data_IF_377891720986
#
_entry.id   IF_377891720986
#
_cell.length_a   1.000
_cell.length_b   1.000
_cell.length_c   1.000
_cell.angle_alpha   90.00
_cell.angle_beta   90.00
_cell.angle_gamma   90.00
#
_symmetry.space_group_name_H-M   'P 1'
#
loop_
_entity.id
_entity.type
_entity.pdbx_description
1 polymer ?
#
# COMPACT_ATOMS: atom_id res chain seq x y z
N UNK A 1 -12.79 22.00 4.91
CA UNK A 1 -12.87 20.14 5.31
C UNK A 1 -13.04 20.45 6.41
N UNK A 2 -14.41 18.64 6.59
CA UNK A 2 -14.69 18.33 7.74
C UNK A 2 -13.75 17.21 8.08
N UNK A 3 -13.75 16.92 9.45
CA UNK A 3 -13.08 15.64 9.70
C UNK A 3 -14.04 14.73 10.80
N UNK A 4 -14.10 13.35 11.03
CA UNK A 4 -14.60 12.49 11.46
C UNK A 4 -14.48 13.24 13.20
N UNK A 5 -15.54 12.56 13.92
CA UNK A 5 -15.66 13.27 15.31
C UNK A 5 -14.75 12.06 16.19
N UNK A 6 -15.28 10.66 15.78
CA UNK A 6 -14.47 9.84 16.52
C UNK A 6 -13.05 9.21 15.91
N UNK A 7 -12.46 9.19 14.73
CA UNK A 7 -11.46 9.69 14.39
C UNK A 7 -10.80 10.70 13.77
N UNK A 8 -9.57 10.86 13.06
CA UNK A 8 -9.06 11.88 12.36
C UNK A 8 -9.05 12.20 10.85
N UNK A 9 -10.35 11.15 10.45
CA UNK A 9 -10.42 11.29 8.80
C UNK A 9 -11.17 12.27 8.26
N UNK A 10 -10.41 13.04 7.30
CA UNK A 10 -11.25 13.97 6.55
C UNK A 10 -12.50 13.49 5.40
N UNK A 11 -13.21 14.36 5.27
CA UNK A 11 -14.14 14.44 3.94
C UNK A 11 -13.91 13.94 2.63
N UNK A 12 -12.62 15.00 2.69
CA UNK A 12 -11.66 14.68 1.74
C UNK A 12 -11.12 13.16 1.00
N UNK A 13 -11.27 12.41 2.53
CA UNK A 13 -10.42 11.27 2.06
C UNK A 13 -11.19 10.37 0.89
N UNK A 14 -11.04 9.92 -0.23
CA UNK A 14 -11.94 9.27 -1.21
C UNK A 14 -12.52 7.93 -0.74
N UNK A 15 -13.67 7.59 -1.15
CA UNK A 15 -14.72 6.96 -0.74
C UNK A 15 -15.46 6.52 0.96
N UNK A 16 -15.02 7.71 1.29
CA UNK A 16 -14.87 8.10 3.01
C UNK A 16 -16.54 9.06 2.97
N UNK A 17 -17.69 8.21 3.73
CA UNK A 17 -18.49 8.98 3.84
C UNK A 17 -18.71 9.46 5.40
N UNK A 18 -19.37 10.40 5.56
CA UNK A 18 -19.84 10.74 7.18
C UNK A 18 -21.57 10.72 7.27
N UNK A 19 -21.72 10.11 8.62
CA UNK A 19 -23.26 9.99 8.82
C UNK A 19 -23.62 11.09 9.63
N UNK A 20 -25.16 11.01 10.02
CA UNK A 20 -25.88 12.12 10.39
C UNK A 20 -24.67 12.72 11.89
N UNK A 21 -24.16 11.84 12.58
CA UNK A 21 -23.41 12.56 13.50
C UNK A 21 -22.09 13.11 13.46
N UNK A 22 -21.67 13.15 12.13
CA UNK A 22 -20.04 12.97 11.86
C UNK A 22 -19.23 12.06 11.88
N UNK A 23 -19.89 10.72 12.11
CA UNK A 23 -19.10 9.82 12.22
C UNK A 23 -18.71 8.85 10.93
N UNK A 24 -17.42 8.86 10.34
CA UNK A 24 -17.02 8.38 9.08
C UNK A 24 -17.21 6.93 9.30
N UNK A 25 -17.62 6.62 7.76
CA UNK A 25 -17.97 4.70 7.56
C UNK A 25 -16.63 4.08 7.87
N UNK A 26 -15.27 4.74 8.06
CA UNK A 26 -14.65 3.71 8.68
C UNK A 26 -14.72 3.20 10.06
N UNK A 27 -14.91 4.21 10.90
CA UNK A 27 -15.07 3.90 12.14
C UNK A 27 -16.64 2.98 12.29
N UNK A 28 -17.53 3.67 11.23
CA UNK A 28 -18.20 2.47 11.38
C UNK A 28 -18.43 1.06 11.39
N UNK A 29 -17.32 0.73 9.76
CA UNK A 29 -17.04 -0.61 9.63
C UNK A 29 -16.25 -1.27 10.26
N UNK A 30 -15.02 -0.83 11.18
CA UNK A 30 -14.56 -0.67 12.13
C UNK A 30 -15.32 -1.42 13.72
N UNK A 31 -16.09 -0.80 13.72
CA UNK A 31 -17.33 -1.23 15.11
C UNK A 31 -18.21 -2.69 14.28
N UNK A 32 -18.58 -2.37 13.40
CA UNK A 32 -19.34 -3.77 12.50
C UNK A 32 -18.26 -5.00 12.34
N UNK A 33 -17.09 -5.26 12.42
CA UNK A 33 -16.15 -5.66 12.56
C UNK A 33 -15.81 -6.61 14.32
N UNK A 34 -16.68 -6.11 15.06
CA UNK A 34 -16.72 -6.79 15.90
C UNK A 34 -17.98 -8.14 16.36
N UNK A 35 -19.13 -7.75 14.90
CA UNK A 35 -19.86 -8.51 14.95
C UNK A 35 -19.96 -9.67 13.87
N UNK A 36 -18.36 -9.48 13.40
CA UNK A 36 -17.91 -11.02 12.58
C UNK A 36 -17.87 -12.18 13.36
N UNK A 37 -18.29 -13.43 12.99
CA UNK A 37 -18.14 -14.43 13.17
C UNK A 37 -17.03 -15.18 12.27
N UNK A 38 -15.88 -15.23 13.43
CA UNK A 38 -14.53 -15.59 13.00
C UNK A 38 -13.89 -16.78 12.82
N UNK A 39 -14.83 -17.50 13.65
CA UNK A 39 -15.13 -19.24 13.30
C UNK A 39 -15.70 -19.77 11.93
N UNK A 40 -16.99 -18.64 11.63
CA UNK A 40 -17.45 -19.17 10.17
C UNK A 40 -16.72 -18.78 8.78
N UNK A 41 -15.93 -17.43 9.28
CA UNK A 41 -14.92 -17.10 8.17
C UNK A 41 -13.59 -17.71 8.04
N UNK A 42 -13.48 -18.27 9.33
CA UNK A 42 -12.30 -19.40 8.94
C UNK A 42 -12.37 -20.56 8.50
N UNK A 43 -13.61 -20.85 8.70
CA UNK A 43 -14.04 -22.71 7.93
C UNK A 43 -14.57 -22.34 6.60
N UNK A 44 -15.17 -20.68 6.33
CA UNK A 44 -15.30 -20.56 4.67
C UNK A 44 -13.52 -20.12 3.81
N UNK A 45 -12.32 -20.12 5.04
CA UNK A 45 -11.16 -19.69 4.35
C UNK A 45 -10.55 -21.10 4.09
N UNK A 46 -10.76 -22.53 5.05
CA UNK A 46 -10.18 -23.63 5.01
C UNK A 46 -10.44 -24.49 3.37
N UNK A 47 -12.61 -24.03 3.25
CA UNK A 47 -13.23 -24.45 2.14
C UNK A 47 -12.25 -24.04 0.96
N UNK A 48 -12.18 -23.20 1.19
CA UNK A 48 -10.90 -22.34 -0.38
C UNK A 48 -9.97 -22.79 -0.82
N UNK A 49 -9.08 -22.85 0.27
CA UNK A 49 -7.50 -23.39 0.29
C UNK A 49 -7.35 -24.90 0.30
N UNK A 50 -8.56 -25.87 0.77
CA UNK A 50 -8.48 -26.68 -0.08
C UNK A 50 -9.00 -27.44 -1.53
N UNK A 51 -9.71 -26.00 -1.89
CA UNK A 51 -10.11 -26.44 -3.44
C UNK A 51 -8.72 -26.69 -4.32
N UNK A 52 -7.35 -25.91 -4.16
CA UNK A 52 -6.62 -25.08 -4.80
C UNK A 52 -5.04 -26.21 -3.64
N UNK A 53 -5.05 -26.84 -2.78
CA UNK A 53 -4.29 -27.81 -2.29
C UNK A 53 -3.53 -28.54 -3.08
N UNK A 54 -2.41 -28.31 -2.93
CA UNK A 54 -1.67 -29.32 -4.19
C UNK A 54 -1.75 -31.04 -3.46
N UNK A 55 -2.42 -31.93 -3.82
CA UNK A 55 -2.77 -33.02 -3.01
C UNK A 55 -1.60 -34.16 -3.32
N UNK A 56 -0.76 -34.15 -3.95
CA UNK A 56 0.31 -34.87 -4.90
C UNK A 56 1.68 -34.88 -4.19
N UNK A 57 1.44 -33.19 -3.73
CA UNK A 57 2.58 -32.42 -3.63
C UNK A 57 3.10 -31.99 -4.71
N UNK A 58 3.00 -31.55 -6.06
CA UNK A 58 3.28 -31.69 -7.17
C UNK A 58 4.05 -30.33 -7.42
N UNK A 59 3.33 -29.44 -6.79
CA UNK A 59 3.37 -27.83 -6.87
C UNK A 59 3.03 -27.18 -5.35
N UNK A 60 3.07 -26.31 -5.59
CA UNK A 60 2.84 -24.94 -4.08
C UNK A 60 1.03 -24.51 -4.18
N UNK A 61 0.69 -24.56 -3.56
CA UNK A 61 -0.84 -24.45 -2.99
C UNK A 61 -1.25 -23.02 -3.00
N UNK A 62 -0.42 -21.99 -3.63
CA UNK A 62 -0.44 -20.78 -3.27
C UNK A 62 0.44 -19.79 -3.80
N UNK A 63 0.24 -18.74 -4.16
CA UNK A 63 1.39 -17.58 -4.49
C UNK A 63 1.11 -16.47 -2.98
N UNK A 64 1.99 -15.91 -2.40
CA UNK A 64 1.68 -14.83 -1.39
C UNK A 64 2.71 -13.48 -2.12
N UNK A 65 2.26 -12.85 -2.47
CA UNK A 65 2.57 -11.49 -2.84
C UNK A 65 3.66 -10.70 -1.57
N UNK A 66 4.72 -10.56 -1.63
CA UNK A 66 5.55 -10.38 0.11
C UNK A 66 6.52 -8.90 -0.78
N UNK A 67 6.85 -8.28 -0.24
CA UNK A 67 7.65 -7.20 -0.17
C UNK A 67 8.65 -7.01 1.05
N UNK A 68 8.73 -7.97 1.77
CA UNK A 68 9.15 -7.86 3.32
C UNK A 68 9.48 -7.71 4.48
N UNK A 69 7.83 -6.24 3.94
CA UNK A 69 7.02 -6.22 5.48
C UNK A 69 6.32 -6.94 6.17
N UNK A 70 6.33 -6.12 7.67
CA UNK A 70 5.87 -7.13 8.36
C UNK A 70 4.47 -7.97 8.25
N UNK A 71 3.40 -7.33 7.45
CA UNK A 71 2.25 -7.89 6.79
C UNK A 71 2.60 -8.94 5.94
N UNK A 72 3.35 -9.11 5.12
CA UNK A 72 3.51 -9.78 4.27
C UNK A 72 4.51 -10.81 4.99
N UNK A 73 5.38 -10.85 5.73
CA UNK A 73 6.17 -12.01 6.83
C UNK A 73 5.33 -12.69 7.97
N UNK A 74 4.30 -12.36 8.38
CA UNK A 74 3.02 -12.22 9.24
C UNK A 74 2.31 -13.15 8.44
N UNK A 75 1.92 -12.84 7.43
CA UNK A 75 1.13 -13.55 6.03
C UNK A 75 1.65 -14.94 5.82
N UNK A 76 2.94 -15.04 5.59
CA UNK A 76 3.34 -15.85 4.86
C UNK A 76 3.93 -17.24 5.78
N UNK A 77 3.79 -16.67 7.04
CA UNK A 77 4.26 -17.85 8.19
C UNK A 77 2.61 -18.38 8.86
N UNK A 78 1.82 -16.98 8.70
CA UNK A 78 0.67 -17.67 9.35
C UNK A 78 -0.30 -18.60 8.85
N UNK A 79 0.04 -18.85 7.39
CA UNK A 79 -0.72 -19.90 6.16
C UNK A 79 -0.19 -21.18 6.43
N UNK A 80 1.44 -21.05 6.39
CA UNK A 80 1.60 -21.95 6.52
C UNK A 80 2.03 -22.62 7.69
N UNK A 81 2.45 -21.91 8.81
CA UNK A 81 2.05 -22.31 10.16
C UNK A 81 0.81 -23.48 10.61
N UNK A 82 -0.31 -22.50 10.37
CA UNK A 82 -1.53 -22.52 10.82
C UNK A 82 -2.45 -23.17 9.99
N UNK A 83 -1.77 -23.35 8.67
CA UNK A 83 -3.04 -24.65 7.65
C UNK A 83 -2.19 -25.23 7.26
N UNK A 84 -0.76 -25.58 6.95
CA UNK A 84 -0.17 -26.33 6.75
C UNK A 84 0.48 -25.94 5.08
N UNK A 85 -0.26 -25.14 4.58
CA UNK A 85 0.08 -24.51 3.38
C UNK A 85 1.68 -24.72 2.89
N UNK A 86 2.21 -24.69 1.71
CA UNK A 86 3.23 -24.35 1.14
C UNK A 86 2.78 -23.22 -0.18
N UNK A 87 3.12 -22.44 0.62
CA UNK A 87 3.49 -21.19 -0.41
C UNK A 87 4.93 -21.05 -1.17
N UNK A 88 4.48 -20.49 -2.80
CA UNK A 88 5.46 -19.63 -2.91
C UNK A 88 5.43 -18.04 -3.31
N UNK A 89 6.65 -17.99 -2.50
CA UNK A 89 6.49 -15.72 -1.98
C UNK A 89 6.92 -15.48 -3.39
N UNK A 90 6.65 -14.52 -3.92
CA UNK A 90 6.98 -13.61 -5.00
C UNK A 90 6.85 -11.80 -4.49
N UNK A 91 8.00 -11.31 -4.89
CA UNK A 91 8.52 -10.11 -4.86
C UNK A 91 8.58 -9.49 -6.03
N UNK A 92 8.05 -8.34 -6.32
CA UNK A 92 8.38 -7.41 -6.74
C UNK A 92 9.54 -6.01 -6.47
N UNK A 93 10.52 -6.26 -7.00
CA UNK A 93 11.54 -5.55 -5.87
C UNK A 93 11.17 -4.10 -6.27
N UNK A 94 11.12 -2.91 -5.31
CA UNK A 94 11.25 -1.90 -6.06
C UNK A 94 12.72 -1.51 -5.95
N UNK A 95 13.03 -0.34 -7.21
CA UNK A 95 14.12 0.05 -7.74
C UNK A 95 15.05 0.36 -6.59
N UNK A 96 14.72 1.35 -5.73
CA UNK A 96 15.32 2.03 -4.34
C UNK A 96 15.09 1.53 -3.17
N UNK A 97 15.33 -0.05 -3.17
CA UNK A 97 15.31 -0.99 -2.14
C UNK A 97 16.51 -0.16 -0.90
N UNK A 98 15.93 -0.37 -0.08
CA UNK A 98 16.98 -0.05 1.60
C UNK A 98 17.70 -0.85 1.76
N UNK A 99 18.85 -0.67 2.79
CA UNK A 99 19.61 -2.23 3.52
C UNK A 99 18.55 -2.41 4.08
N UNK A 100 17.95 -1.74 4.93
CA UNK A 100 16.59 -2.45 5.84
C UNK A 100 15.66 -3.39 6.03
N UNK A 101 15.23 -2.87 4.17
CA UNK A 101 14.26 -3.62 3.12
C UNK A 101 14.87 -4.70 2.72
N UNK A 102 16.33 -5.06 2.58
CA UNK A 102 16.76 -6.59 2.10
C UNK A 102 16.82 -6.77 2.72
N UNK A 103 17.68 -6.47 4.22
CA UNK A 103 17.69 -7.33 5.39
C UNK A 103 16.17 -8.12 5.89
N UNK A 104 15.21 -7.67 5.91
CA UNK A 104 13.97 -8.21 6.18
C UNK A 104 13.54 -9.32 5.06
N UNK A 105 13.59 -9.11 3.71
CA UNK A 105 13.39 -9.71 2.65
C UNK A 105 14.41 -10.99 3.20
N UNK A 106 15.46 -11.26 3.36
CA UNK A 106 16.79 -12.20 3.86
C UNK A 106 16.06 -12.85 5.00
N UNK A 107 15.60 -12.05 5.55
CA UNK A 107 15.03 -12.56 6.77
C UNK A 107 13.73 -13.73 6.52
N UNK A 108 12.87 -13.64 5.28
CA UNK A 108 11.69 -14.41 4.86
C UNK A 108 12.67 -15.81 4.19
N UNK A 109 13.70 -15.89 3.62
CA UNK A 109 14.73 -16.58 3.23
C UNK A 109 14.43 -17.54 3.64
N UNK A 110 15.62 -16.93 5.24
CA UNK A 110 15.83 -18.03 6.53
C UNK A 110 15.10 -18.52 7.29
N UNK A 111 13.57 -17.79 7.39
CA UNK A 111 12.54 -18.53 7.92
C UNK A 111 11.80 -19.97 7.62
N UNK A 112 12.57 -20.03 6.17
CA UNK A 112 12.56 -21.35 5.26
C UNK A 112 10.89 -21.63 4.22
N UNK A 113 11.29 -20.16 3.13
CA UNK A 113 9.98 -20.11 2.02
C UNK A 113 11.09 -20.18 0.85
N UNK A 114 10.25 -20.57 -0.32
CA UNK A 114 10.96 -20.64 -1.75
C UNK A 114 10.53 -19.24 -1.81
N UNK A 115 11.17 -18.71 -2.68
CA UNK A 115 11.64 -17.11 -2.91
C UNK A 115 11.89 -16.91 -4.76
N UNK A 116 10.53 -16.00 -4.90
CA UNK A 116 10.75 -14.99 -6.44
C UNK A 116 11.01 -13.86 -6.48
N UNK A 117 12.22 -13.12 -6.61
CA UNK A 117 12.82 -11.79 -6.51
C UNK A 117 12.64 -11.48 -8.02
N UNK A 118 11.57 -10.89 -8.33
CA UNK A 118 11.87 -9.87 -9.57
C UNK A 118 12.24 -8.74 -9.41
N UNK A 119 13.20 -8.32 -10.33
CA UNK A 119 13.65 -6.85 -10.00
C UNK A 119 13.54 -5.90 -11.61
N UNK A 120 12.86 -5.46 -12.01
CA UNK A 120 12.88 -4.64 -12.96
C UNK A 120 13.43 -3.84 -13.36
N UNK A 121 13.75 -3.53 -14.85
CA UNK A 121 14.46 -2.69 -15.59
C UNK A 121 14.68 -1.54 -14.70
N UNK A 122 15.65 -1.06 -13.95
CA UNK A 122 15.93 -0.01 -13.28
C UNK A 122 15.90 1.32 -14.36
N UNK A 123 16.04 1.31 -15.29
CA UNK A 123 16.32 2.30 -16.51
C UNK A 123 14.69 2.59 -17.02
N UNK A 124 13.69 1.70 -17.46
CA UNK A 124 12.67 1.80 -17.18
C UNK A 124 11.54 1.80 -15.78
N UNK A 125 12.06 1.80 -15.16
CA UNK A 125 11.04 1.87 -13.62
C UNK A 125 11.06 3.26 -13.32
N UNK A 126 12.54 3.80 -13.47
CA UNK A 126 12.77 5.24 -13.59
C UNK A 126 11.60 6.26 -14.38
N UNK A 127 12.01 6.16 -15.06
CA UNK A 127 11.16 6.93 -16.30
C UNK A 127 9.78 6.74 -16.22
N UNK A 128 9.06 5.49 -15.81
CA UNK A 128 7.60 5.48 -15.56
C UNK A 128 7.36 6.22 -14.24
N UNK A 129 8.31 6.30 -12.85
CA UNK A 129 8.49 6.43 -11.33
C UNK A 129 8.09 7.73 -12.42
N UNK A 130 8.92 8.61 -12.91
CA UNK A 130 9.34 10.09 -13.58
C UNK A 130 7.73 10.30 -14.14
N UNK A 131 6.78 9.70 -15.07
CA UNK A 131 5.84 9.71 -15.55
C UNK A 131 4.85 9.72 -14.33
N UNK A 132 4.64 8.84 -13.07
CA UNK A 132 4.11 8.84 -12.31
C UNK A 132 3.70 9.90 -11.91
N UNK A 133 5.31 10.41 -11.26
CA UNK A 133 5.21 11.62 -10.42
C UNK A 133 4.38 13.08 -11.40
N UNK A 134 4.69 13.21 -12.16
CA UNK A 134 4.72 14.42 -13.28
C UNK A 134 3.19 14.42 -13.88
N UNK A 135 2.64 13.45 -13.75
CA UNK A 135 1.37 12.88 -15.04
C UNK A 135 0.19 12.85 -13.80
N UNK A 136 0.71 11.95 -12.68
CA UNK A 136 -0.34 11.24 -11.57
C UNK A 136 -0.22 12.06 -9.97
N UNK A 137 1.15 12.28 -9.70
CA UNK A 137 1.76 13.08 -8.54
C UNK A 137 1.81 11.55 -7.67
N UNK A 138 2.73 10.47 -8.38
CA UNK A 138 2.68 9.20 -7.48
C UNK A 138 4.08 8.47 -8.00
N UNK A 139 4.83 8.50 -7.34
CA UNK A 139 6.47 8.65 -7.68
C UNK A 139 6.45 7.09 -7.78
N UNK A 140 5.23 6.17 -6.96
CA UNK A 140 5.45 4.61 -6.48
C UNK A 140 4.73 4.18 -7.47
N UNK A 141 4.19 4.78 -9.01
CA UNK A 141 3.01 3.99 -9.59
C UNK A 141 3.80 2.73 -10.40
N UNK A 142 4.63 2.70 -10.59
CA UNK A 142 5.34 1.85 -11.58
C UNK A 142 5.18 0.11 -10.44
N UNK A 143 5.97 0.75 -9.19
CA UNK A 143 5.62 -0.09 -8.03
C UNK A 143 4.19 -0.83 -7.93
N UNK A 144 3.25 -0.11 -7.37
CA UNK A 144 1.81 -0.71 -7.72
C UNK A 144 1.52 -1.64 -8.83
N UNK A 145 2.04 -0.99 -9.90
CA UNK A 145 2.11 -2.15 -11.16
C UNK A 145 2.20 -3.22 -11.18
N UNK A 146 3.86 -3.34 -10.45
CA UNK A 146 4.66 -4.37 -10.11
C UNK A 146 3.92 -5.41 -9.52
N UNK A 147 3.48 -4.68 -8.40
CA UNK A 147 3.20 -5.73 -6.97
C UNK A 147 2.28 -6.43 -7.29
N UNK A 148 0.96 -6.03 -8.37
CA UNK A 148 -0.06 -6.81 -8.91
C UNK A 148 0.08 -7.98 -9.89
N UNK A 149 0.86 -7.41 -11.31
CA UNK A 149 1.13 -7.81 -12.31
C UNK A 149 1.98 -9.19 -12.15
N UNK A 150 3.19 -9.36 -11.38
CA UNK A 150 4.40 -9.91 -11.47
C UNK A 150 3.14 -10.97 -10.41
N UNK A 151 3.09 -11.35 -9.66
CA UNK A 151 2.40 -12.52 -8.68
C UNK A 151 1.28 -13.16 -9.76
N UNK A 152 0.33 -12.28 -10.45
CA UNK A 152 -0.53 -12.96 -11.28
C UNK A 152 0.47 -13.52 -12.64
N UNK A 153 1.86 -12.95 -12.76
CA UNK A 153 2.38 -13.63 -14.18
C UNK A 153 2.58 -14.68 -13.51
N UNK A 154 3.56 -14.76 -12.65
CA UNK A 154 3.84 -16.18 -11.50
C UNK A 154 2.94 -17.37 -11.27
N UNK A 155 1.65 -17.31 -10.78
CA UNK A 155 0.90 -17.85 -11.17
C UNK A 155 0.39 -18.49 -12.14
N UNK A 156 0.52 -18.07 -13.47
CA UNK A 156 -0.02 -18.27 -14.33
C UNK A 156 1.04 -19.50 -15.64
N UNK A 157 2.12 -18.83 -14.93
CA UNK A 157 3.47 -19.49 -15.59
C UNK A 157 3.55 -20.66 -14.51
N UNK A 158 3.70 -20.65 -13.27
CA UNK A 158 3.49 -21.93 -12.38
C UNK A 158 2.24 -22.84 -12.06
N UNK A 159 1.10 -22.70 -13.26
CA UNK A 159 -0.20 -23.01 -12.67
C UNK A 159 0.30 -23.26 -11.12
N UNK A 160 0.02 -22.33 -10.64
CA UNK A 160 -0.47 -22.10 -9.24
C UNK A 160 -1.73 -20.83 -9.13
N UNK A 161 -2.92 -21.63 -8.88
CA UNK A 161 -4.20 -20.68 -9.17
C UNK A 161 -4.39 -19.65 -7.91
N UNK A 162 -4.05 -20.00 -6.66
CA UNK A 162 -4.46 -19.34 -5.66
C UNK A 162 -3.56 -18.33 -5.28
N UNK A 163 -4.13 -17.10 -5.30
CA UNK A 163 -3.14 -15.70 -4.28
C UNK A 163 -3.24 -15.34 -3.11
N UNK A 164 -2.96 -15.50 -2.23
CA UNK A 164 -2.84 -14.81 -1.15
C UNK A 164 -3.02 -13.62 -0.71
N UNK A 165 -3.42 -12.28 -0.40
CA UNK A 165 -2.96 -11.33 -0.32
C UNK A 165 -3.12 -10.99 1.29
N UNK A 166 -2.50 -9.65 1.90
CA UNK A 166 -2.85 -9.40 3.14
C UNK A 166 -4.00 -8.83 3.75
N UNK A 167 -4.17 -7.40 4.23
CA UNK A 167 -5.18 -7.16 4.42
C UNK A 167 -6.04 -6.67 3.44
N UNK A 168 -7.38 -6.62 3.69
CA UNK A 168 -8.13 -6.01 2.67
C UNK A 168 -8.55 -4.74 2.90
N UNK A 169 -7.88 -3.95 1.95
CA UNK A 169 -7.37 -2.16 2.20
C UNK A 169 -8.50 -1.37 2.02
N UNK A 170 -9.58 -2.48 1.54
CA UNK A 170 -11.28 -1.54 1.77
C UNK A 170 -11.44 -1.67 3.21
N UNK A 171 -11.67 -2.84 3.63
CA UNK A 171 -12.00 -3.03 5.26
C UNK A 171 -11.20 -2.40 6.07
N UNK A 172 -9.38 -2.30 5.99
CA UNK A 172 -9.21 -2.13 6.98
C UNK A 172 -8.87 -0.18 6.82
N UNK A 173 -8.58 0.34 5.80
CA UNK A 173 -8.85 1.85 5.34
C UNK A 173 -10.19 2.40 5.22
N UNK A 174 -11.72 1.63 4.99
CA UNK A 174 -12.80 2.26 5.36
C UNK A 174 -13.16 2.53 3.63
N UNK A 175 -12.74 2.14 2.75
CA UNK A 175 -13.58 2.24 1.51
C UNK A 175 -14.82 1.57 1.08
N UNK A 176 -15.19 1.75 0.08
CA UNK A 176 -16.96 1.14 -0.47
C UNK A 176 -16.35 -0.29 -0.88
N UNK A 177 -16.83 -1.20 -0.25
CA UNK A 177 -16.75 -2.38 -0.81
C UNK A 177 -16.43 -3.59 0.28
N UNK A 178 -17.01 -4.98 0.10
CA UNK A 178 -16.85 -5.50 0.97
C UNK A 178 -16.11 -6.78 0.43
N UNK A 179 -15.48 -6.63 -0.87
CA UNK A 179 -14.92 -7.97 -1.71
C UNK A 179 -13.80 -9.08 -0.80
N UNK A 180 -14.54 -10.12 -0.73
CA UNK A 180 -13.88 -11.43 -0.38
C UNK A 180 -12.91 -11.51 -0.90
N UNK A 181 -13.20 -11.72 -2.55
CA UNK A 181 -12.20 -12.01 -3.37
C UNK A 181 -11.61 -10.84 -4.63
N UNK A 182 -10.44 -10.88 -4.07
CA UNK A 182 -10.02 -9.96 -5.89
C UNK A 182 -9.94 -10.39 -6.94
N UNK A 183 -11.05 -10.08 -7.61
CA UNK A 183 -11.02 -10.24 -8.44
C UNK A 183 -10.67 -9.65 -9.68
N UNK A 184 -10.23 -9.26 -11.41
CA UNK A 184 -9.68 -8.57 -11.70
C UNK A 184 -10.33 -7.01 -12.33
N UNK A 185 -11.73 -7.44 -12.31
CA UNK A 185 -13.17 -6.31 -12.33
C UNK A 185 -12.84 -5.48 -11.47
N UNK A 186 -12.38 -5.88 -10.36
CA UNK A 186 -12.02 -5.46 -8.59
C UNK A 186 -10.74 -5.07 -8.83
N UNK A 187 -10.11 -5.23 -9.01
CA UNK A 187 -8.34 -4.57 -9.57
C UNK A 187 -8.36 -3.33 -10.34
N UNK A 188 -9.47 -3.69 -11.41
CA UNK A 188 -9.72 -2.74 -12.56
C UNK A 188 -10.66 -1.86 -11.68
N UNK A 189 -11.34 -1.99 -11.13
CA UNK A 189 -12.49 -0.68 -11.15
C UNK A 189 -11.67 -0.22 -9.67
N UNK A 190 -11.28 -1.02 -8.15
CA UNK A 190 -10.59 -0.49 -7.12
C UNK A 190 -9.45 -0.26 -7.11
N UNK A 191 -8.37 -0.79 -7.76
CA UNK A 191 -7.12 -0.69 -7.60
C UNK A 191 -7.03 0.50 -8.13
N UNK A 192 -7.77 0.83 -8.69
CA UNK A 192 -8.02 3.00 -9.16
C UNK A 192 -7.42 3.28 -7.99
N UNK A 193 -7.24 3.19 -6.77
CA UNK A 193 -6.63 4.32 -5.70
C UNK A 193 -5.01 4.26 -6.34
N UNK A 194 -5.00 2.94 -6.33
CA UNK A 194 -3.13 3.36 -7.18
C UNK A 194 -2.63 3.49 -8.67
N UNK A 195 -3.87 2.70 -9.07
CA UNK A 195 -3.70 2.27 -10.60
C UNK A 195 -4.19 3.67 -11.64
N UNK A 196 -5.32 4.20 -11.28
CA UNK A 196 -6.68 4.82 -11.83
C UNK A 196 -6.72 5.58 -12.60
N UNK A 197 -5.49 6.50 -12.85
CA UNK A 197 -5.62 7.62 -13.88
C UNK A 197 -5.03 7.51 -15.04
N UNK A 198 -4.08 6.27 -15.33
CA UNK A 198 -3.27 6.00 -16.85
C UNK A 198 -3.51 4.81 -16.68
N UNK A 199 -4.40 3.75 -17.86
CA UNK A 199 -3.47 2.86 -18.72
C UNK A 199 -2.17 2.82 -18.73
N UNK A 200 -1.57 1.20 -18.36
CA UNK A 200 -0.23 1.46 -18.60
C UNK A 200 0.30 1.34 -20.07
N UNK A 201 -0.53 0.95 -20.89
CA UNK A 201 -0.03 0.97 -21.99
C UNK A 201 -0.16 2.52 -22.70
N UNK A 202 -0.44 3.23 -22.36
CA UNK A 202 -0.80 4.71 -22.93
C UNK A 202 0.87 5.39 -22.23
N UNK A 203 1.51 4.70 -21.24
CA UNK A 203 3.01 5.74 -21.19
C UNK A 203 3.82 5.35 -22.74
N UNK A 204 3.46 4.69 -23.52
CA UNK A 204 3.95 4.58 -25.00
C UNK A 204 3.86 6.04 -25.90
N UNK A 205 3.70 6.87 -25.48
CA UNK A 205 3.75 8.40 -25.72
C UNK A 205 4.40 8.80 -24.78
N UNK A 206 5.07 8.60 -23.91
CA UNK A 206 6.38 9.22 -23.59
C UNK A 206 7.74 8.58 -24.01
N UNK A 207 7.76 7.54 -24.75
CA UNK A 207 8.63 7.08 -25.26
C UNK A 207 9.17 5.95 -24.56
N UNK A 208 8.61 4.85 -24.14
CA UNK A 208 8.45 3.43 -23.44
C UNK A 208 8.22 3.00 -24.73
N UNK A 209 8.75 1.81 -24.68
CA UNK A 209 8.55 0.36 -25.30
C UNK A 209 7.49 0.06 -24.98
N UNK A 210 6.60 -0.86 -25.60
CA UNK A 210 5.70 -1.60 -25.37
C UNK A 210 6.45 -3.04 -24.77
N UNK A 211 7.41 -3.61 -25.58
CA UNK A 211 8.12 -4.38 -24.51
C UNK A 211 8.22 -4.37 -23.37
N UNK A 212 8.69 -2.88 -22.87
CA UNK A 212 9.49 -3.24 -21.76
C UNK A 212 7.84 -2.87 -20.51
N UNK A 213 7.02 -2.60 -21.12
CA UNK A 213 5.99 -3.06 -20.06
C UNK A 213 5.33 -4.08 -19.88
N UNK A 214 5.78 -5.42 -20.77
CA UNK A 214 5.56 -6.68 -19.63
C UNK A 214 5.91 -6.88 -17.82
N UNK A 215 6.36 -6.50 -17.42
CA UNK A 215 6.19 -6.00 -16.14
C UNK A 215 4.84 -5.65 -15.25
N UNK A 216 4.76 -4.78 -16.12
CA UNK A 216 3.86 -3.99 -15.53
C UNK A 216 1.91 -4.26 -16.42
N UNK A 217 2.22 -5.19 -17.13
CA UNK A 217 1.08 -5.54 -17.74
C UNK A 217 0.32 -6.72 -17.05
N UNK A 218 -1.27 -7.27 -17.20
CA UNK A 218 -1.35 -8.47 -16.39
C UNK A 218 -1.31 -9.35 -17.84
N UNK A 219 -1.36 -11.06 -17.33
CA UNK A 219 -1.48 -11.76 -18.29
C UNK A 219 -2.97 -11.87 -19.22
N UNK A 220 -2.84 -12.45 -20.06
CA UNK A 220 -4.45 -11.95 -20.73
C UNK A 220 -5.63 -12.40 -20.19
N UNK A 221 -7.16 -12.15 -20.24
CA UNK A 221 -8.29 -12.44 -19.54
C UNK A 221 -8.12 -13.85 -19.99
N UNK A 222 -7.87 -14.32 -21.00
CA UNK A 222 -7.61 -15.96 -21.04
C UNK A 222 -7.30 -16.80 -20.43
N UNK A 223 -5.54 -16.21 -20.57
CA UNK A 223 -4.68 -17.27 -19.42
C UNK A 223 -4.89 -17.39 -18.38
N UNK A 224 -5.86 -16.14 -17.60
CA UNK A 224 -6.32 -15.72 -16.18
C UNK A 224 -7.61 -16.65 -16.00
N UNK A 225 -8.64 -16.99 -16.63
CA UNK A 225 -9.48 -17.67 -16.81
C UNK A 225 -9.65 -19.12 -16.85
N UNK A 226 -8.90 -19.06 -17.87
CA UNK A 226 -8.46 -21.07 -18.14
C UNK A 226 -7.70 -21.46 -17.13
N UNK A 227 -6.73 -20.52 -16.33
CA UNK A 227 -6.65 -21.25 -14.85
C UNK A 227 -7.31 -20.71 -13.64
N UNK A 228 -8.05 -20.40 -14.23
CA UNK A 228 -9.06 -19.89 -12.72
C UNK A 228 -7.97 -18.82 -11.49
N UNK A 229 -7.70 -18.16 -11.81
CA UNK A 229 -6.74 -17.62 -11.20
C UNK A 229 -7.65 -16.75 -10.36
N UNK A 230 -7.50 -17.10 -8.26
CA UNK A 230 -8.45 -16.17 -7.49
C UNK A 230 -7.54 -16.17 -6.48
N UNK A 231 -7.69 -14.56 -6.31
CA UNK A 231 -7.23 -14.01 -5.54
C UNK A 231 -8.15 -13.61 -4.07
N UNK A 232 -7.25 -14.14 -2.66
CA UNK A 232 -8.38 -13.49 -1.45
C UNK A 232 -7.36 -12.73 -0.82
N UNK A 233 -8.22 -11.82 0.08
CA UNK A 233 -7.66 -11.02 1.07
C UNK A 233 -7.95 -12.49 2.38
N UNK A 234 -6.17 -11.86 3.06
CA UNK A 234 -6.05 -13.15 4.63
C UNK A 234 -7.66 -12.31 5.59
N UNK A 235 -6.98 -11.29 5.54
CA UNK A 235 -8.07 -10.22 6.43
C UNK A 235 -9.08 -9.81 6.19
N UNK A 236 -9.83 -10.83 5.31
CA UNK A 236 -11.51 -11.27 5.05
C UNK A 236 -11.59 -12.07 5.57
N UNK A 237 -10.53 -12.78 6.39
CA UNK A 237 -11.15 -14.29 6.77
C UNK A 237 -10.82 -14.16 8.51
N UNK A 238 -9.70 -13.22 9.28
CA UNK A 238 -9.03 -13.58 9.64
C UNK A 238 -8.92 -11.98 10.53
N UNK A 239 -9.43 -11.51 11.83
CA UNK A 239 -8.45 -10.26 12.55
C UNK A 239 -7.34 -10.00 12.01
N UNK A 240 -7.86 -8.51 11.44
CA UNK A 240 -6.38 -7.87 11.27
C UNK A 240 -5.52 -7.39 12.78
N UNK A 241 -5.11 -7.88 13.10
CA UNK A 241 -4.10 -7.06 14.42
C UNK A 241 -3.08 -6.97 14.15
N UNK A 242 -2.53 -5.72 14.01
CA UNK A 242 -0.77 -5.16 13.23
C UNK A 242 0.09 -5.25 14.70
N UNK A 243 -0.34 -4.95 15.72
CA UNK A 243 0.43 -5.29 17.01
C UNK A 243 1.08 -6.61 17.28
N UNK A 244 -0.26 -7.75 17.41
CA UNK A 244 -0.15 -9.36 17.45
C UNK A 244 0.69 -9.63 16.28
N UNK A 245 0.63 -9.16 15.21
CA UNK A 245 1.11 -9.55 13.73
C UNK A 245 2.70 -9.20 13.87
N UNK A 246 2.78 -7.50 14.22
CA UNK A 246 4.56 -7.15 14.59
C UNK A 246 5.34 -8.03 15.54
N UNK A 247 4.46 -8.74 16.79
CA UNK A 247 5.77 -9.10 17.82
C UNK A 247 5.68 -10.50 17.46
N UNK A 248 4.28 -11.15 16.76
CA UNK A 248 5.09 -12.21 16.45
C UNK A 248 6.15 -12.24 14.75
N UNK A 249 6.28 -11.58 14.39
CA UNK A 249 7.42 -11.11 13.14
C UNK A 249 8.47 -10.77 13.70
N UNK A 250 8.38 -10.51 14.42
CA UNK A 250 9.98 -9.62 15.56
C UNK A 250 10.21 -11.14 16.12
N UNK A 251 9.47 -12.01 16.62
CA UNK A 251 10.23 -13.06 16.83
C UNK A 251 11.06 -14.17 15.97
N UNK A 252 10.15 -13.99 14.84
CA UNK A 252 10.91 -14.25 13.63
C UNK A 252 12.03 -13.69 12.95
N UNK A 253 12.40 -12.59 14.06
CA UNK A 253 13.64 -12.07 13.01
C UNK A 253 13.23 -10.55 12.31
N UNK A 254 12.63 -10.61 12.01
CA UNK A 254 12.07 -8.69 11.52
C UNK A 254 12.45 -7.51 11.89
N UNK A 255 13.15 -7.08 11.58
CA UNK A 255 14.18 -6.18 11.89
C UNK A 255 13.09 -4.45 11.76
N UNK A 256 13.23 -3.68 12.61
CA UNK A 256 12.34 -2.40 12.55
C UNK A 256 13.71 -0.97 12.32
N UNK A 257 12.85 -0.18 12.15
CA UNK A 257 14.20 0.96 11.76
C UNK A 257 14.32 1.53 13.51
N UNK A 258 15.00 2.14 13.68
CA UNK A 258 15.68 2.70 15.09
C UNK A 258 14.94 3.88 15.38
N UNK A 259 14.52 4.80 14.58
CA UNK A 259 13.80 6.22 13.78
C UNK A 259 12.44 5.74 13.60
N UNK A 260 11.18 6.59 13.94
CA UNK A 260 10.29 6.20 12.64
C UNK A 260 10.84 7.23 10.98
N UNK A 261 9.94 7.13 10.16
CA UNK A 261 10.71 7.98 8.83
C UNK A 261 9.32 8.78 8.36
N UNK A 262 10.00 10.05 7.91
CA UNK A 262 8.99 10.88 7.30
C UNK A 262 7.23 10.55 7.24
N UNK A 263 7.04 10.90 7.34
CA UNK A 263 5.02 11.24 7.17
C UNK A 263 4.51 10.01 8.16
N UNK A 264 5.44 9.36 8.99
CA UNK A 264 5.00 8.11 10.11
C UNK A 264 5.12 8.21 11.27
N UNK A 265 4.73 7.88 12.42
CA UNK A 265 5.20 7.79 13.52
C UNK A 265 5.97 6.40 13.99
N UNK A 266 5.01 5.69 13.07
CA UNK A 266 5.94 4.11 13.06
C UNK A 266 6.96 3.56 12.83
N UNK A 267 7.70 3.05 13.62
CA UNK A 267 9.30 2.64 13.18
C UNK A 267 9.50 1.45 12.32
N UNK A 268 7.78 1.06 12.09
CA UNK A 268 8.45 -0.38 11.41
C UNK A 268 7.36 -0.44 10.44
N UNK A 269 7.41 1.03 9.84
CA UNK A 269 6.44 1.82 8.34
C UNK A 269 7.50 1.94 7.45
N UNK A 270 7.95 1.83 6.17
CA UNK A 270 8.29 2.54 4.86
C UNK A 270 9.85 2.27 5.37
N UNK A 271 9.86 0.62 5.36
CA UNK A 271 11.14 -0.15 5.87
C UNK A 271 11.67 -0.41 4.16
N UNK A 272 11.05 -0.40 2.96
CA UNK A 272 11.68 -1.27 1.88
C UNK A 272 12.03 0.04 0.61
N UNK A 273 11.40 0.72 0.30
CA UNK A 273 11.13 1.35 -0.85
C UNK A 273 11.76 3.16 0.00
N UNK A 274 12.93 3.25 -0.52
CA UNK A 274 13.51 5.00 -0.49
C UNK A 274 12.24 6.38 -0.25
N UNK A 275 11.40 6.17 -1.51
CA UNK A 275 10.84 7.85 -1.70
C UNK A 275 8.99 6.77 -2.00
N UNK A 276 9.00 6.68 -0.25
CA UNK A 276 7.68 5.85 0.27
C UNK A 276 7.49 7.23 0.64
N UNK A 277 8.50 7.66 1.52
CA UNK A 277 7.98 9.53 2.19
C UNK A 277 7.03 10.21 1.02
N UNK A 278 8.10 9.95 -0.19
CA UNK A 278 7.60 11.03 -1.08
C UNK A 278 6.07 10.71 -1.54
N UNK A 279 5.86 9.32 -1.83
CA UNK A 279 4.31 9.04 -2.24
C UNK A 279 3.41 9.46 -1.10
N UNK A 280 3.57 9.30 0.07
CA UNK A 280 3.03 9.83 1.45
C UNK A 280 2.27 11.46 1.32
N UNK A 281 3.80 12.29 1.12
CA UNK A 281 3.57 13.17 0.82
C UNK A 281 2.45 14.29 -0.54
N UNK A 282 2.57 13.46 -1.41
CA UNK A 282 1.82 13.48 -2.37
C UNK A 282 0.25 13.09 -2.15
N UNK A 283 0.14 12.06 -1.33
CA UNK A 283 -1.00 11.46 -1.55
C UNK A 283 -1.81 12.87 -0.24
N UNK A 284 -1.07 13.44 0.76
CA UNK A 284 -1.32 14.65 1.69
C UNK A 284 -1.54 15.70 0.94
N UNK A 285 -0.66 16.18 -0.21
CA UNK A 285 -1.36 17.08 -0.44
C UNK A 285 -2.81 17.47 -1.72
N UNK A 286 -2.93 16.22 -2.64
CA UNK A 286 -4.28 15.53 -2.60
C UNK A 286 -5.47 15.81 -1.69
N UNK A 287 -5.01 14.96 -0.45
CA UNK A 287 -6.64 14.85 0.07
C UNK A 287 -6.49 15.73 1.67
N UNK A 288 -5.44 16.16 2.08
CA UNK A 288 -5.08 17.27 3.34
C UNK A 288 -4.97 15.91 4.42
N UNK A 289 -4.62 14.75 4.41
CA UNK A 289 -4.28 13.42 4.95
C UNK A 289 -3.36 12.56 5.08
N UNK A 290 -2.25 12.29 5.47
CA UNK A 290 -1.70 11.04 5.08
C UNK A 290 -1.12 9.74 5.74
N UNK A 291 -0.57 8.98 5.85
CA UNK A 291 0.20 8.05 6.44
C UNK A 291 -0.17 7.96 7.88
N UNK A 292 -0.13 9.07 8.69
CA UNK A 292 0.25 9.38 10.00
C UNK A 292 -1.32 9.70 10.78
N UNK A 293 -1.91 10.19 9.96
CA UNK A 293 -3.66 9.88 10.13
C UNK A 293 -4.20 8.73 9.83
N UNK A 294 -3.90 7.46 8.90
CA UNK A 294 -4.05 6.65 8.80
C UNK A 294 -3.62 5.55 10.19
N UNK A 295 -2.42 5.85 10.29
CA UNK A 295 -2.17 4.88 11.74
C UNK A 295 -3.03 5.13 13.00
N UNK A 296 -3.11 6.86 12.92
CA UNK A 296 -3.64 7.30 14.35
C UNK A 296 -5.17 6.79 14.36
N UNK A 297 -5.78 6.97 13.64
CA UNK A 297 -6.66 6.00 13.36
C UNK A 297 -7.25 4.90 13.52
N UNK A 298 -6.35 4.14 12.76
CA UNK A 298 -6.25 2.56 13.26
C UNK A 298 -5.93 2.38 15.06
N UNK A 299 -4.91 3.57 15.66
CA UNK A 299 -4.67 3.44 16.55
C UNK A 299 -5.82 3.99 17.83
N UNK A 300 -6.50 4.58 17.30
CA UNK A 300 -7.66 5.70 17.82
C UNK A 300 -8.94 4.12 17.93
N UNK A 301 -8.84 3.68 16.79
CA UNK A 301 -9.97 2.36 16.49
C UNK A 301 -10.07 1.07 18.11
N UNK A 302 -8.59 1.13 18.06
CA UNK A 302 -7.87 -0.48 18.85
C UNK A 302 -7.70 0.34 20.37
N UNK A 303 -8.21 1.90 20.62
CA UNK A 303 -8.15 2.54 21.77
C UNK A 303 -6.50 2.21 22.51
N UNK A 304 -5.72 2.30 21.55
CA UNK A 304 -4.48 2.30 22.19
C UNK A 304 -3.83 3.86 22.11
N UNK A 305 -4.87 4.86 21.49
CA UNK A 305 -4.18 6.46 21.88
C UNK A 305 -5.54 7.25 21.86
N UNK A 306 -5.66 8.34 22.11
CA UNK A 306 -7.23 9.27 22.03
C UNK A 306 -7.10 10.46 20.81
N UNK A 307 -8.18 10.31 20.86
CA UNK A 307 -8.28 11.47 19.03
C UNK A 307 -7.32 12.40 19.57
N UNK A 308 -7.10 13.15 20.73
CA UNK A 308 -6.52 14.32 20.64
C UNK A 308 -4.33 14.03 21.10
N UNK A 309 -4.16 12.96 21.29
CA UNK A 309 -3.00 12.22 21.56
C UNK A 309 -2.58 11.84 19.74
N UNK A 310 -3.52 11.17 19.20
CA UNK A 310 -3.45 11.14 17.28
C UNK A 310 -3.50 12.65 16.82
N UNK A 311 -4.34 13.68 17.07
CA UNK A 311 -3.79 15.30 16.35
C UNK A 311 -2.63 15.23 16.76
N UNK A 312 -1.58 15.03 17.76
CA UNK A 312 -0.64 15.67 18.24
C UNK A 312 0.89 15.11 17.22
N UNK A 313 0.66 13.71 17.45
CA UNK A 313 0.89 12.90 16.26
C UNK A 313 0.83 13.21 14.54
N UNK A 314 -0.07 13.15 14.31
CA UNK A 314 -0.60 14.01 12.87
C UNK A 314 0.11 15.28 12.64
N UNK A 315 0.25 16.20 13.51
CA UNK A 315 0.60 17.35 13.14
C UNK A 315 2.26 17.17 13.14
N UNK A 316 2.66 16.09 14.32
CA UNK A 316 4.29 16.26 14.15
C UNK A 316 5.01 15.33 12.95
N UNK A 317 4.24 14.44 12.73
CA UNK A 317 4.57 13.44 11.20
C UNK A 317 4.06 13.70 10.05
N UNK A 318 2.89 14.68 9.50
CA UNK A 318 2.37 15.24 8.10
C UNK A 318 2.57 15.99 7.51
N UNK A 319 2.33 16.77 6.34
CA UNK A 319 2.45 17.88 5.76
C UNK A 319 4.09 18.06 5.68
N UNK A 320 5.39 17.39 5.77
CA UNK A 320 6.69 18.12 5.59
C UNK A 320 6.95 16.74 4.21
N UNK A 321 7.71 17.57 3.81
CA UNK A 321 8.79 17.11 2.52
C UNK A 321 9.79 16.00 3.17
N UNK A 322 9.92 15.00 2.88
CA UNK A 322 11.23 14.29 3.29
C UNK A 322 12.44 14.63 2.94
N UNK A 323 12.88 15.07 4.13
CA UNK A 323 14.66 15.86 3.73
C UNK A 323 15.66 14.85 3.48
N UNK A 324 15.92 13.75 3.92
CA UNK A 324 16.84 12.97 4.78
C UNK A 324 17.40 12.40 3.03
N UNK A 325 16.42 12.63 1.67
CA UNK A 325 17.03 12.21 0.33
C UNK A 325 16.47 13.28 -0.86
N UNK A 326 15.85 14.40 0.12
CA UNK A 326 15.67 15.32 -0.77
C UNK A 326 16.37 15.53 -2.31
N UNK A 327 17.41 15.83 -2.32
CA UNK A 327 18.48 16.20 -2.44
C UNK A 327 18.96 15.43 -4.04
N UNK A 328 18.96 14.15 -3.51
CA UNK A 328 18.58 12.84 -4.16
C UNK A 328 17.57 12.47 -5.03
N UNK A 329 16.78 12.85 -4.45
CA UNK A 329 15.39 12.73 -5.49
C UNK A 329 15.36 13.30 -6.47
N UNK A 330 15.71 14.93 -6.15
CA UNK A 330 15.68 15.49 -7.59
C UNK A 330 16.86 15.29 -8.35
N UNK A 331 17.96 15.24 -7.96
CA UNK A 331 18.69 14.46 -9.18
C UNK A 331 18.25 13.25 -9.69
N UNK A 332 17.82 12.58 -8.83
CA UNK A 332 17.57 11.30 -9.77
C UNK A 332 16.09 11.18 -10.66
N UNK A 333 15.54 12.27 -10.55
CA UNK A 333 14.50 12.80 -11.54
C UNK A 333 14.76 13.40 -12.30
N UNK A 334 15.94 14.18 -11.95
CA UNK A 334 16.34 15.52 -12.83
C UNK A 334 15.44 16.44 -13.03
N UNK A 335 15.19 17.31 -11.75
CA UNK A 335 14.36 18.23 -11.55
C UNK A 335 15.01 19.06 -10.84
N UNK A 336 15.28 20.63 -10.58
CA UNK A 336 15.29 21.83 -10.25
C UNK A 336 14.28 21.42 -8.78
N UNK A 337 14.40 22.12 -7.84
CA UNK A 337 13.31 22.46 -6.69
C UNK A 337 12.22 23.40 -7.23
N UNK A 338 12.55 24.59 -7.80
CA UNK A 338 11.28 24.83 -8.77
C UNK A 338 10.28 24.29 -9.28
N UNK A 339 11.00 23.77 -10.37
CA UNK A 339 10.06 22.26 -10.95
C UNK A 339 9.49 21.49 -10.06
N UNK A 340 10.16 20.71 -9.18
CA UNK A 340 9.27 20.18 -7.67
C UNK A 340 8.42 20.57 -7.48
N UNK A 341 8.48 22.05 -6.86
CA UNK A 341 7.57 22.59 -6.59
C UNK A 341 5.92 23.03 -7.61
N UNK A 342 6.61 23.21 -8.46
CA UNK A 342 5.58 22.89 -9.78
C UNK A 342 4.47 22.06 -10.08
N UNK A 343 5.22 20.97 -10.18
CA UNK A 343 4.15 19.99 -9.83
C UNK A 343 3.79 19.16 -8.45
N UNK A 344 4.30 19.79 -7.10
CA UNK A 344 3.54 19.99 -6.04
C UNK A 344 2.03 20.68 -6.34
N UNK A 345 2.21 22.19 -6.96
CA UNK A 345 1.40 22.55 -7.24
C UNK A 345 0.06 22.13 -8.00
N UNK A 346 0.67 21.56 -8.92
CA UNK A 346 -0.31 21.28 -10.11
C UNK A 346 -1.30 20.22 -9.48
N UNK A 347 -0.68 19.41 -8.74
CA UNK A 347 -1.63 18.16 -7.70
C UNK A 347 -1.99 18.53 -6.31
N UNK A 348 -1.40 19.64 -5.42
CA UNK A 348 -2.38 20.10 -4.67
C UNK A 348 -3.81 20.21 -4.53
N UNK A 349 -4.35 19.81 -3.51
CA UNK A 349 -5.93 20.17 -3.47
C UNK A 349 -5.72 21.66 -2.81
N UNK A 350 -5.47 22.75 -3.73
CA UNK A 350 -6.01 24.44 -3.61
C UNK A 350 -6.75 24.72 -2.39
N UNK A 351 -8.13 24.00 -2.48
CA UNK A 351 -8.80 24.24 -1.48
C UNK A 351 -8.30 23.72 -0.14
N UNK A 352 -7.73 23.33 0.14
CA UNK A 352 -7.23 23.02 1.52
C UNK A 352 -6.05 23.62 2.21
N UNK A 353 -5.18 24.25 1.57
CA UNK A 353 -4.02 25.05 1.91
C UNK A 353 -4.09 26.16 1.92
N UNK A 354 -3.30 27.13 2.83
CA UNK A 354 -3.05 28.60 3.10
C UNK A 354 -2.64 29.04 1.89
N UNK A 355 -3.12 30.39 1.21
CA UNK A 355 -2.60 31.51 -0.24
C UNK A 355 -1.48 32.71 0.32
N UNK A 356 -0.89 32.69 -0.36
CA UNK A 356 -0.58 34.24 -0.20
C UNK A 356 -1.37 35.00 -0.34
N UNK A 357 -0.76 36.68 -0.73
CA UNK A 357 -1.28 37.93 -0.90
C UNK A 357 -1.58 37.49 -2.20
N UNK A 358 -0.99 37.01 -3.00
CA UNK A 358 -1.67 37.32 -4.79
C UNK A 358 -2.04 35.60 -5.10
N UNK A 359 -2.09 34.51 -3.98
CA UNK A 359 -3.06 33.60 -4.04
C UNK A 359 -2.17 32.82 -4.79
N UNK A 360 -1.15 32.53 -4.71
CA UNK A 360 -0.34 31.24 -4.54
C UNK A 360 -0.64 30.32 -3.21
N UNK A 361 -0.23 29.00 -3.36
CA UNK A 361 -0.64 28.37 -1.89
C UNK A 361 1.13 28.73 -1.45
N UNK A 362 0.87 29.04 -0.19
CA UNK A 362 1.65 29.80 0.83
C UNK A 362 2.53 28.37 1.01
N UNK A 363 4.05 28.69 1.81
CA UNK A 363 5.02 27.57 2.08
C UNK A 363 5.63 28.28 3.12
N UNK A 364 6.10 27.52 4.35
CA UNK A 364 6.92 27.61 5.23
C UNK A 364 8.44 27.75 4.89
N UNK A 365 8.90 28.37 5.95
CA UNK A 365 10.73 28.33 5.25
C UNK A 365 11.33 27.04 5.27
N UNK A 366 10.66 26.00 4.97
CA UNK A 366 11.06 24.74 4.88
C UNK A 366 10.23 24.00 3.41
N UNK A 367 9.63 24.99 3.36
CA UNK A 367 9.21 25.03 1.28
C UNK A 367 7.95 24.15 1.86
N UNK A 368 7.49 23.70 2.90
CA UNK A 368 6.71 22.97 3.11
C UNK A 368 4.50 23.35 2.33
N UNK A 369 4.11 22.91 2.45
CA UNK A 369 2.62 23.63 2.18
C UNK A 369 1.53 23.83 4.30
N UNK A 370 0.97 24.72 3.97
CA UNK A 370 0.16 24.50 5.23
C UNK A 370 -1.25 24.53 5.25
N UNK A 371 -2.27 23.49 5.90
CA UNK A 371 -3.19 23.43 5.54
C UNK A 371 -3.98 24.42 6.43
N UNK A 372 -5.09 25.03 5.33
CA UNK A 372 -6.43 25.59 6.42
C UNK A 372 -7.14 24.99 7.26
N UNK A 373 -7.02 24.10 7.47
CA UNK A 373 -7.94 23.04 8.41
C UNK A 373 -7.28 22.17 8.94
N UNK A 374 -7.27 21.96 10.57
CA UNK A 374 -6.57 20.90 11.15
C UNK A 374 -8.11 19.79 12.01
N UNK A 375 -7.56 18.72 12.10
CA UNK A 375 -8.64 17.76 12.84
C UNK A 375 -8.98 17.89 14.32
#
# INVERSE_FOLDING_TARGET
>A
MEFCKSCLYPNTKPGLTFNHDGVCSACLNHKEKNKIDWDERKQHFIEIIEKFRSRDGSNYDCIIPVSGGKDSTYQAYFVKKEFGLKPLLVNFIPRDLVPLGRKNIENLKKIGFDYIEFTPNPIVYRKLAKIGLTELGDVTWPEHHGLFTVPTKIAVAYKIPLIIWGENPQSEYGGSGTGEILDREWLLKHGGYFLDKMPIEKVTQFGIESEDLKPYSYPTDKEITNLGVTGIFLGSYFKWDIFKQLEIVRGLGFSVSDKPKEGTYQNWENLDEKYTGMHDYFKWIKYGFGRATDHACIDIWYNRITRDEGRKLVSEYEGKIPTWYFDEFLQDFELTRTQFYEIVDKFANHALFKKDTDGKLHRDAEGNLELLYHP
#
